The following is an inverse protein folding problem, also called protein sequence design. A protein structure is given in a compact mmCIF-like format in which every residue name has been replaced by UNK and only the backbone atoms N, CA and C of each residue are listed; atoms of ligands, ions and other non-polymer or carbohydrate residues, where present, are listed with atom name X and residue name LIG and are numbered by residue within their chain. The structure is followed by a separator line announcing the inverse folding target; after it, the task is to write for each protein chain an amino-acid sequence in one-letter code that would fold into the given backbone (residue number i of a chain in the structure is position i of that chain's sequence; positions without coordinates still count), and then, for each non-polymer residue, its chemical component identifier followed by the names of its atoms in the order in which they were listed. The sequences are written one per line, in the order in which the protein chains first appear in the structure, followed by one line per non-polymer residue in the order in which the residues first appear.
data_IF_344976369947
#
_entry.id   IF_344976369947
#
_cell.length_a   1.000
_cell.length_b   1.000
_cell.length_c   1.000
_cell.angle_alpha   90.00
_cell.angle_beta   90.00
_cell.angle_gamma   90.00
#
_symmetry.space_group_name_H-M   'P 1'
#
loop_
_entity.id
_entity.type
_entity.pdbx_description
1 polymer ?
#
# COMPACT_ATOMS: atom_id res chain seq x y z
N UNK A 1 19.41 14.22 -3.81
CA UNK A 1 18.32 14.81 -2.57
C UNK A 1 17.66 13.52 -1.70
N UNK A 2 17.64 13.99 -0.39
CA UNK A 2 17.02 12.91 0.95
C UNK A 2 15.17 13.20 0.83
N UNK A 3 14.72 12.37 0.81
CA UNK A 3 13.48 12.29 0.95
C UNK A 3 12.95 10.81 1.66
N UNK A 4 11.80 11.99 2.86
CA UNK A 4 11.38 10.17 3.40
C UNK A 4 9.59 10.41 3.54
N UNK A 5 9.51 9.21 2.82
CA UNK A 5 8.03 8.94 2.55
C UNK A 5 7.46 8.03 3.94
N UNK A 6 6.53 8.33 4.63
CA UNK A 6 5.57 8.00 5.98
C UNK A 6 4.67 7.03 5.61
N UNK A 7 4.82 6.42 5.98
CA UNK A 7 3.20 5.29 5.69
C UNK A 7 3.76 3.66 5.74
N UNK A 8 2.40 2.82 5.44
CA UNK A 8 2.43 1.53 5.44
C UNK A 8 1.31 1.09 4.14
N UNK A 9 0.87 1.76 3.13
CA UNK A 9 -0.29 2.58 2.22
C UNK A 9 0.41 1.92 0.71
N UNK A 10 -0.26 1.31 -0.22
CA UNK A 10 0.23 1.14 -1.67
C UNK A 10 0.51 2.50 -1.74
N UNK A 11 0.04 3.37 -1.93
CA UNK A 11 0.62 4.55 -2.31
C UNK A 11 2.16 5.17 -1.92
N UNK A 12 2.80 4.61 -0.60
CA UNK A 12 4.20 4.90 -0.13
C UNK A 12 5.12 4.20 -1.31
N UNK A 13 4.71 2.73 -1.73
CA UNK A 13 5.53 2.25 -2.64
C UNK A 13 5.56 2.89 -4.22
N UNK A 14 4.44 3.09 -4.43
CA UNK A 14 4.35 3.58 -5.70
C UNK A 14 4.99 5.01 -6.00
N UNK A 15 4.69 5.86 -4.85
CA UNK A 15 5.36 7.25 -4.76
C UNK A 15 7.06 6.78 -4.81
N UNK A 16 7.98 5.95 -4.12
CA UNK A 16 9.28 5.76 -4.06
C UNK A 16 9.07 5.19 -5.31
N UNK A 17 8.68 4.15 -6.26
CA UNK A 17 8.79 3.97 -7.13
C UNK A 17 8.74 5.11 -8.26
N UNK A 18 8.21 5.63 -8.31
CA UNK A 18 7.89 7.52 -9.10
C UNK A 18 8.99 8.33 -9.18
N UNK A 19 9.18 8.49 -7.81
CA UNK A 19 10.47 9.26 -7.57
C UNK A 19 11.43 8.84 -8.28
N UNK A 20 12.16 7.49 -8.11
CA UNK A 20 13.18 6.78 -9.21
C UNK A 20 13.10 6.44 -10.13
N UNK A 21 11.96 6.77 -10.91
CA UNK A 21 12.09 6.65 -12.36
C UNK A 21 12.16 8.08 -12.91
N UNK A 22 12.23 9.15 -12.05
CA UNK A 22 12.29 10.72 -12.27
C UNK A 22 13.31 10.90 -12.02
N UNK A 23 13.92 10.75 -10.68
CA UNK A 23 15.62 10.88 -10.76
C UNK A 23 16.37 9.52 -9.78
N UNK A 24 16.73 8.94 -10.54
CA UNK A 24 17.39 7.34 -10.05
C UNK A 24 18.50 7.67 -8.83
N UNK A 25 18.75 9.14 -8.82
CA UNK A 25 20.18 9.41 -7.94
C UNK A 25 19.30 9.26 -6.16
N UNK A 26 18.04 9.42 -6.04
CA UNK A 26 17.64 10.17 -4.90
C UNK A 26 17.77 8.85 -4.03
N UNK A 27 17.90 9.78 -2.34
CA UNK A 27 18.30 8.96 -1.31
C UNK A 27 16.62 8.57 -0.68
N UNK A 28 16.09 7.37 -0.68
CA UNK A 28 14.72 7.56 -0.40
C UNK A 28 14.86 6.76 0.80
N UNK A 29 13.98 7.27 2.23
CA UNK A 29 13.75 6.56 2.94
C UNK A 29 12.35 6.62 3.20
N UNK A 30 11.26 5.09 3.43
CA UNK A 30 10.43 4.88 3.62
C UNK A 30 10.81 4.44 5.48
N UNK A 31 9.31 5.33 6.10
CA UNK A 31 9.47 4.91 7.50
C UNK A 31 7.54 4.31 7.62
N UNK A 32 7.84 2.91 8.22
CA UNK A 32 6.84 2.07 8.19
C UNK A 32 6.82 1.79 9.88
N UNK A 33 5.20 1.43 10.36
CA UNK A 33 5.31 1.52 12.02
C UNK A 33 5.17 -0.10 11.82
N UNK A 34 5.00 -0.67 10.48
CA UNK A 34 4.89 -2.00 10.87
C UNK A 34 6.36 -3.33 10.61
N UNK A 35 6.07 -4.59 11.28
CA UNK A 35 7.52 -5.24 11.07
C UNK A 35 7.46 -5.50 9.90
N UNK A 36 7.07 -5.72 8.83
CA UNK A 36 7.07 -5.87 7.73
C UNK A 36 5.85 -5.22 6.36
N UNK A 37 6.24 -4.95 5.55
CA UNK A 37 5.60 -4.09 4.66
C UNK A 37 4.45 -4.86 4.07
N UNK A 38 2.95 -4.47 3.99
CA UNK A 38 2.13 -5.35 3.30
C UNK A 38 1.38 -6.49 5.12
N UNK A 39 2.38 -6.14 6.04
CA UNK A 39 1.82 -6.78 6.96
C UNK A 39 0.67 -6.36 8.07
N UNK A 40 -0.14 -7.40 8.46
CA UNK A 40 -1.54 -7.25 9.38
C UNK A 40 -2.50 -6.29 8.64
N UNK A 41 -3.71 -6.94 8.40
CA UNK A 41 -4.79 -6.02 8.35
C UNK A 41 -4.82 -6.47 6.26
N UNK A 42 -5.60 -7.18 5.92
CA UNK A 42 -5.77 -7.19 4.29
C UNK A 42 -6.77 -5.57 3.94
N UNK A 43 -6.83 -4.96 3.17
CA UNK A 43 -7.58 -3.67 2.27
C UNK A 43 -7.92 -4.01 1.13
N UNK A 44 -9.11 -3.53 0.57
CA UNK A 44 -9.19 -3.60 -0.46
C UNK A 44 -8.09 -3.71 -1.78
N UNK A 45 -8.37 -5.32 -2.48
CA UNK A 45 -7.75 -5.57 -3.59
C UNK A 45 -8.36 -5.42 -5.10
N UNK A 46 -9.57 -4.81 -5.12
CA UNK A 46 -10.61 -5.11 -6.38
C UNK A 46 -9.52 -4.07 -7.33
N UNK A 47 -9.58 -4.47 -8.68
CA UNK A 47 -9.50 -3.69 -9.78
C UNK A 47 -10.28 -3.80 -10.96
N UNK A 48 -10.10 -2.79 -11.78
CA UNK A 48 -10.98 -2.66 -13.25
C UNK A 48 -10.33 -3.32 -14.24
N UNK A 49 -9.13 -2.85 -14.27
CA UNK A 49 -7.85 -3.25 -15.42
C UNK A 49 -6.38 -3.94 -14.86
N UNK A 50 -5.90 -4.80 -15.22
CA UNK A 50 -4.05 -4.89 -15.03
C UNK A 50 -4.00 -4.38 -15.84
N UNK A 51 -1.97 -4.31 -15.95
CA UNK A 51 -1.39 -3.94 -14.72
C UNK A 51 -2.26 -2.36 -13.89
N UNK A 52 -2.21 -2.43 -12.55
CA UNK A 52 -2.60 -1.30 -12.01
C UNK A 52 -1.04 -0.40 -11.89
N UNK A 53 0.10 -0.39 -12.03
CA UNK A 53 1.21 0.43 -11.94
C UNK A 53 2.03 -0.49 -13.39
N UNK A 54 3.04 0.38 -13.33
CA UNK A 54 4.24 -0.24 -14.74
C UNK A 54 4.54 -1.60 -14.14
N UNK A 55 4.71 -2.38 -14.81
CA UNK A 55 4.63 -3.09 -14.74
C UNK A 55 6.22 -3.70 -14.33
N UNK A 56 7.22 -3.53 -14.12
CA UNK A 56 8.84 -3.34 -13.97
C UNK A 56 8.93 -2.46 -12.37
N UNK A 57 7.91 -1.82 -11.65
CA UNK A 57 7.71 -1.82 -10.30
C UNK A 57 7.43 -2.68 -9.20
N UNK A 58 6.48 -3.92 -9.71
CA UNK A 58 5.81 -4.98 -9.39
C UNK A 58 6.91 -6.48 -9.25
N UNK A 59 7.47 -6.60 -7.63
CA UNK A 59 7.99 -7.77 -8.02
C UNK A 59 7.47 -9.31 -8.41
N UNK A 60 7.89 -10.50 -8.01
CA UNK A 60 7.45 -11.24 -8.21
C UNK A 60 5.89 -11.52 -7.34
N UNK A 61 4.58 -11.51 -7.63
CA UNK A 61 3.46 -12.23 -6.93
C UNK A 61 3.34 -13.65 -6.69
N UNK A 62 3.91 -14.41 -7.32
CA UNK A 62 4.26 -15.92 -7.28
C UNK A 62 2.74 -16.44 -8.03
N UNK A 63 2.06 -17.22 -6.81
CA UNK A 63 0.64 -17.80 -7.31
C UNK A 63 -0.71 -16.78 -7.24
N UNK A 64 -0.35 -15.72 -6.51
CA UNK A 64 -1.36 -14.39 -6.71
C UNK A 64 -1.03 -13.50 -7.58
N UNK A 65 -0.37 -13.73 -9.02
CA UNK A 65 -0.56 -12.97 -10.21
C UNK A 65 -1.30 -13.35 -10.74
N UNK A 66 -2.01 -11.87 -11.45
CA UNK A 66 -3.27 -11.66 -12.06
C UNK A 66 -3.26 -12.36 -13.07
N UNK A 67 -5.10 -13.65 -13.17
CA UNK A 67 -5.03 -13.85 -14.57
C UNK A 67 -6.20 -13.38 -15.44
N UNK A 68 -6.31 -13.50 -16.52
CA UNK A 68 -7.29 -12.73 -17.36
C UNK A 68 -8.38 -12.84 -16.79
N UNK A 69 -9.39 -13.71 -15.89
CA UNK A 69 -10.32 -13.79 -15.36
C UNK A 69 -10.36 -12.92 -13.78
N UNK A 70 -9.11 -12.43 -13.90
CA UNK A 70 -8.76 -11.55 -12.01
C UNK A 70 -9.20 -10.45 -12.15
N UNK A 71 -10.15 -10.04 -11.02
CA UNK A 71 -10.67 -8.40 -10.80
C UNK A 71 -10.55 -8.55 -9.35
N UNK A 72 -9.54 -9.14 -8.52
CA UNK A 72 -9.38 -8.60 -7.21
C UNK A 72 -7.55 -9.33 -6.98
N UNK A 73 -6.78 -8.80 -6.74
CA UNK A 73 -5.37 -8.89 -6.03
C UNK A 73 -5.46 -9.15 -4.75
N UNK A 74 -4.78 -10.12 -4.01
CA UNK A 74 -4.62 -10.00 -2.22
C UNK A 74 -3.59 -8.62 -1.67
N UNK A 75 -4.29 -7.68 -1.65
CA UNK A 75 -3.69 -6.15 -1.00
C UNK A 75 -2.14 -6.75 -0.35
N UNK A 76 -2.32 -7.09 0.42
CA UNK A 76 -0.67 -7.53 1.63
C UNK A 76 0.32 -8.02 0.52
N UNK A 77 -0.09 -8.96 -0.62
CA UNK A 77 1.02 -9.58 -1.37
C UNK A 77 1.16 -8.18 -2.08
N UNK A 78 0.43 -7.61 -2.83
CA UNK A 78 0.91 -6.68 -3.80
C UNK A 78 1.62 -5.80 -3.34
N UNK A 79 1.34 -5.07 -1.91
CA UNK A 79 2.13 -4.18 -1.17
C UNK A 79 3.25 -4.91 -1.35
N UNK A 80 3.77 -5.99 -0.95
CA UNK A 80 4.97 -7.03 -0.13
C UNK A 80 5.39 -6.99 -1.43
N UNK A 81 5.06 -7.38 -2.48
CA UNK A 81 5.94 -7.42 -4.03
C UNK A 81 6.37 -5.76 -4.45
N UNK A 82 5.66 -4.75 -4.24
CA UNK A 82 5.87 -3.14 -4.68
C UNK A 82 7.02 -3.02 -3.60
N UNK A 83 7.15 -3.21 -2.27
CA UNK A 83 8.29 -2.96 -1.30
C UNK A 83 9.17 -3.54 -1.52
N UNK A 84 9.23 -4.84 -1.40
CA UNK A 84 10.39 -5.58 -1.97
C UNK A 84 11.58 -5.35 -3.77
N UNK A 85 10.63 -4.52 -4.75
CA UNK A 85 11.01 -4.00 -5.61
C UNK A 85 11.55 -2.86 -5.27
N UNK A 86 11.17 -1.92 -4.70
CA UNK A 86 11.51 -0.57 -4.43
C UNK A 86 12.78 -0.81 -3.51
N UNK A 87 12.75 -1.68 -2.39
CA UNK A 87 14.59 -2.04 -1.84
C UNK A 87 15.59 -2.26 -2.59
N UNK A 88 14.67 -3.24 -3.94
CA UNK A 88 16.14 -4.08 -4.76
C UNK A 88 16.31 -2.08 -5.61
N UNK A 89 15.42 -1.38 -5.62
CA UNK A 89 15.96 -0.02 -6.50
C UNK A 89 16.72 0.84 -5.74
N UNK A 90 17.30 0.62 -4.12
CA UNK A 90 18.06 1.28 -3.34
C UNK A 90 17.09 2.11 -2.44
N UNK A 91 16.22 2.05 -2.30
CA UNK A 91 15.11 2.56 -0.80
C UNK A 91 15.42 2.48 -0.05
N UNK A 92 15.81 2.83 1.41
CA UNK A 92 16.29 2.75 2.42
C UNK A 92 15.03 2.27 3.44
N UNK A 93 14.58 1.18 4.06
CA UNK A 93 13.46 0.96 5.06
C UNK A 93 13.58 0.87 6.68
N UNK A 94 12.86 1.95 6.89
CA UNK A 94 12.66 1.68 8.67
C UNK A 94 11.69 1.04 9.12
N UNK A 95 11.47 0.06 9.05
CA UNK A 95 10.11 -0.71 9.69
C UNK A 95 10.35 -0.78 11.18
N UNK A 96 9.11 -0.88 11.63
CA UNK A 96 9.28 -1.13 13.13
C UNK A 96 9.42 0.36 13.55
N UNK A 97 9.24 1.43 13.14
CA UNK A 97 9.94 2.72 13.12
C UNK A 97 8.53 3.58 13.12
N UNK A 98 8.17 4.50 14.45
CA UNK A 98 6.93 5.34 14.52
C UNK A 98 8.01 6.52 14.70
N UNK A 99 7.45 7.87 13.89
CA UNK A 99 7.71 9.15 13.69
C UNK A 99 6.89 9.67 14.50
N UNK A 100 7.55 10.47 15.72
CA UNK A 100 6.65 10.78 16.65
C UNK A 100 6.91 12.64 16.13
N UNK A 101 7.88 13.20 15.55
CA UNK A 101 7.57 14.72 15.34
C UNK A 101 8.24 14.97 13.52
N UNK A 102 7.71 15.89 12.76
CA UNK A 102 8.05 16.11 11.69
C UNK A 102 8.35 17.50 11.89
N UNK A 103 9.22 17.99 12.19
CA UNK A 103 9.74 19.68 12.10
C UNK A 103 10.82 19.85 11.22
N UNK A 104 10.79 20.99 9.93
CA UNK A 104 11.50 21.54 9.32
C UNK A 104 12.27 20.83 8.93
N UNK A 105 11.56 19.51 8.27
CA UNK A 105 12.58 18.50 7.38
C UNK A 105 12.75 17.60 8.42
N UNK A 106 13.30 17.48 9.73
CA UNK A 106 13.59 16.83 10.63
C UNK A 106 12.69 15.80 10.98
N UNK A 107 12.96 14.55 10.70
CA UNK A 107 11.93 13.25 11.28
C UNK A 107 12.35 12.95 12.13
N UNK A 108 11.99 12.63 13.53
CA UNK A 108 12.17 12.33 15.21
C UNK A 108 11.74 10.74 14.79
N UNK A 109 12.36 10.04 15.22
CA UNK A 109 11.46 8.57 14.80
C UNK A 109 12.21 7.69 16.14
N UNK A 110 10.96 6.68 16.25
CA UNK A 110 11.49 5.56 17.83
C UNK A 110 11.14 3.79 17.48
N UNK A 111 11.98 3.39 17.32
CA UNK A 111 11.24 2.38 17.90
C UNK A 111 12.05 0.66 17.75
N UNK A 112 11.64 -0.56 17.48
CA UNK A 112 12.35 -1.41 17.09
C UNK A 112 12.67 -1.95 15.84
N UNK A 113 13.00 -0.86 15.08
CA UNK A 113 14.15 -1.21 13.38
C UNK A 113 15.23 -1.55 14.06
N UNK A 114 15.94 -1.47 12.81
CA UNK A 114 17.33 -1.31 12.63
C UNK A 114 18.66 0.18 13.68
N UNK A 115 17.60 1.07 13.45
CA UNK A 115 17.75 2.07 14.25
C UNK A 115 17.02 2.16 15.48
N UNK A 116 16.86 2.15 16.43
CA UNK A 116 15.81 2.04 17.65
C UNK A 116 15.74 3.56 17.56
N UNK A 117 16.30 4.46 17.71
CA UNK A 117 15.62 5.95 17.42
C UNK A 117 16.89 7.02 16.62
N UNK A 118 16.32 7.96 15.83
CA UNK A 118 17.23 9.27 15.65
C UNK A 118 16.31 10.22 15.30
N UNK A 119 17.34 11.38 14.77
CA UNK A 119 16.92 12.47 13.93
C UNK A 119 17.25 12.32 12.53
N UNK A 120 16.93 12.54 11.74
CA UNK A 120 17.49 12.60 10.37
C UNK A 120 16.86 13.75 9.33
N UNK A 121 17.67 14.29 8.58
CA UNK A 121 16.82 15.49 8.08
C UNK A 121 16.90 15.24 6.90
N UNK A 122 15.70 15.51 6.33
CA UNK A 122 15.54 15.30 4.68
C UNK A 122 15.19 16.73 4.40
N UNK A 123 15.22 16.71 2.88
CA UNK A 123 15.18 17.89 1.71
C UNK A 123 13.11 17.78 1.98
N UNK A 124 12.94 16.38 1.21
CA UNK A 124 11.16 17.09 1.43
C UNK A 124 11.10 15.51 2.10
N UNK A 125 9.66 16.03 2.37
CA UNK A 125 8.84 14.75 3.52
C UNK A 125 7.30 14.25 2.56
N UNK A 126 7.36 13.53 2.43
CA UNK A 126 5.61 12.64 1.94
C UNK A 126 5.02 12.21 3.31
N UNK A 127 3.97 12.58 3.52
CA UNK A 127 3.03 12.00 4.75
C UNK A 127 1.84 11.60 4.11
N UNK A 128 1.69 9.74 4.02
CA UNK A 128 0.91 9.25 4.00
C UNK A 128 -0.03 8.49 5.33
N UNK A 129 0.38 9.06 6.01
CA UNK A 129 -0.71 8.75 7.72
C UNK A 129 -1.58 9.01 7.91
N UNK A 130 -2.31 10.22 7.48
CA UNK A 130 -3.32 10.32 6.98
C UNK A 130 -4.59 9.62 6.73
N UNK A 131 -5.47 9.14 7.62
CA UNK A 131 -6.69 8.43 7.12
C UNK A 131 -7.58 9.22 7.31
N UNK A 132 -8.61 9.70 6.53
CA UNK A 132 -9.49 11.41 7.07
C UNK A 132 -10.77 10.78 6.36
N UNK A 133 -11.15 9.23 6.52
CA UNK A 133 -12.67 8.31 5.98
C UNK A 133 -12.95 7.99 7.44
N UNK A 134 -14.37 8.25 7.35
CA UNK A 134 -15.29 8.18 8.60
C UNK A 134 -15.77 6.81 8.03
N UNK A 135 -15.97 6.29 6.69
CA UNK A 135 -16.31 5.72 6.07
C UNK A 135 -15.96 4.27 6.90
N UNK A 136 -16.52 2.79 7.14
CA UNK A 136 -16.68 1.76 7.68
C UNK A 136 -17.24 0.45 6.45
N UNK A 137 -16.35 -0.08 5.65
CA UNK A 137 -16.63 -0.99 5.38
C UNK A 137 -15.89 -2.73 6.10
N UNK A 138 -16.54 -3.44 5.77
CA UNK A 138 -16.38 -4.88 6.42
C UNK A 138 -16.24 -5.97 5.01
N UNK A 139 -15.06 -6.65 5.40
CA UNK A 139 -15.24 -7.25 4.15
C UNK A 139 -14.76 -8.84 4.51
N UNK A 140 -14.37 -9.94 3.26
CA UNK A 140 -14.19 -11.03 3.71
C UNK A 140 -13.30 -12.12 2.83
N UNK A 141 -13.07 -12.41 2.90
CA UNK A 141 -12.46 -13.83 1.62
C UNK A 141 -13.41 -14.79 1.94
N UNK A 142 -14.23 -15.58 0.66
CA UNK A 142 -15.66 -16.56 0.44
C UNK A 142 -14.40 -17.35 -0.63
N UNK A 143 -15.18 -18.65 -0.40
CA UNK A 143 -14.91 -19.82 -1.73
C UNK A 143 -16.13 -19.82 -2.31
N UNK A 144 -17.37 -19.37 -2.43
CA UNK A 144 -18.70 -19.66 -2.99
C UNK A 144 -19.20 -18.38 -3.50
N UNK A 145 -20.62 -18.24 -3.88
CA UNK A 145 -21.03 -17.27 -4.83
C UNK A 145 -21.16 -15.89 -3.70
N UNK A 146 -20.77 -15.02 -3.62
CA UNK A 146 -21.15 -14.00 -2.78
C UNK A 146 -22.76 -13.32 -2.75
N UNK A 147 -23.68 -13.25 -1.89
CA UNK A 147 -24.73 -12.43 -1.69
C UNK A 147 -24.01 -11.09 -1.88
N UNK A 148 -23.03 -10.23 -2.55
CA UNK A 148 -22.53 -8.93 -2.22
C UNK A 148 -22.43 -8.32 -3.46
N UNK A 149 -22.41 -6.44 -3.50
CA UNK A 149 -22.40 -5.81 -4.29
C UNK A 149 -21.30 -5.83 -4.93
N UNK A 150 -20.36 -5.91 -3.65
CA UNK A 150 -18.76 -5.41 -4.10
C UNK A 150 -18.63 -6.75 -3.57
N UNK A 151 -18.05 -6.60 -5.43
CA UNK A 151 -16.91 -8.54 -5.06
C UNK A 151 -15.65 -8.43 -6.04
N UNK A 152 -14.98 -9.22 -6.12
CA UNK A 152 -13.40 -9.63 -7.00
C UNK A 152 -13.30 -10.85 -6.70
N UNK A 153 -12.39 -11.58 -7.84
CA UNK A 153 -12.22 -12.54 -8.10
C UNK A 153 -10.31 -12.75 -7.68
N UNK A 154 -10.20 -13.45 -6.98
CA UNK A 154 -8.86 -13.50 -6.95
C UNK A 154 -7.85 -14.74 -7.82
N UNK A 155 -6.50 -14.53 -7.80
CA UNK A 155 -5.97 -15.58 -8.77
C UNK A 155 -5.91 -17.17 -8.28
N UNK A 156 -6.24 -16.80 -6.88
CA UNK A 156 -6.39 -18.66 -6.51
C UNK A 156 -7.92 -19.13 -6.41
N UNK A 157 -8.70 -18.06 -7.01
CA UNK A 157 -9.87 -18.30 -7.32
C UNK A 157 -11.19 -18.24 -6.39
N UNK A 158 -10.47 -17.78 -4.92
CA UNK A 158 -11.32 -16.92 -3.54
C UNK A 158 -11.97 -15.60 -4.09
N UNK A 159 -12.66 -15.33 -3.60
CA UNK A 159 -13.78 -13.72 -3.82
C UNK A 159 -13.32 -13.44 -2.79
N UNK A 160 -13.22 -12.08 -2.55
CA UNK A 160 -13.04 -10.85 -2.07
C UNK A 160 -14.49 -10.05 -2.26
N UNK A 161 -14.82 -9.77 -0.89
CA UNK A 161 -16.61 -9.39 -0.83
C UNK A 161 -15.96 -7.57 -0.04
N UNK A 162 -17.01 -7.14 -0.43
CA UNK A 162 -17.11 -5.50 0.59
C UNK A 162 -18.68 -5.29 0.92
N UNK A 163 -18.55 -4.71 2.14
CA UNK A 163 -20.26 -3.97 2.42
C UNK A 163 -20.21 -3.14 3.61
N UNK A 164 -20.72 -1.97 3.51
CA UNK A 164 -20.79 -1.45 4.34
C UNK A 164 -21.98 -1.72 6.23
N UNK A 165 -22.87 -2.84 5.51
CA UNK A 165 -23.35 -3.67 6.41
C UNK A 165 -22.42 -5.04 6.97
N UNK A 166 -22.14 -5.29 8.28
CA UNK A 166 -21.34 -6.25 8.93
C UNK A 166 -21.10 -7.14 8.70
N UNK A 167 -22.30 -7.79 8.10
CA UNK A 167 -22.90 -9.27 8.17
C UNK A 167 -23.22 -9.68 6.88
N UNK A 168 -21.81 -9.86 6.22
CA UNK A 168 -22.25 -10.34 4.43
C UNK A 168 -22.27 -11.99 4.90
N UNK A 169 -23.21 -12.44 4.14
CA UNK A 169 -23.85 -14.01 4.47
C UNK A 169 -22.04 -14.90 3.74
N UNK A 170 -21.85 -15.81 4.22
CA UNK A 170 -20.97 -16.38 3.45
C UNK A 170 -19.94 -17.34 4.91
N UNK A 171 -19.27 -18.51 3.45
CA UNK A 171 -18.37 -19.00 4.63
C UNK A 171 -17.24 -18.16 4.06
N UNK A 172 -16.52 -17.37 5.27
CA UNK A 172 -15.77 -16.91 5.85
C UNK A 172 -14.07 -17.69 5.53
N UNK A 173 -13.34 -17.84 4.87
CA UNK A 173 -11.67 -18.04 4.90
C UNK A 173 -11.02 -17.01 5.96
N UNK A 174 -11.65 -15.53 5.59
CA UNK A 174 -10.93 -14.07 6.15
C UNK A 174 -12.01 -13.52 6.65
N UNK A 175 -12.22 -12.44 7.65
CA UNK A 175 -12.80 -11.59 8.13
C UNK A 175 -12.10 -9.91 7.49
N UNK A 176 -12.02 -9.22 7.31
CA UNK A 176 -11.71 -7.86 6.99
C UNK A 176 -12.28 -6.50 7.22
N UNK A 177 -11.45 -5.50 7.86
CA UNK A 177 -11.81 -4.43 8.06
C UNK A 177 -11.86 -3.14 7.16
N UNK A 178 -12.23 -1.91 6.80
CA UNK A 178 -11.31 -1.33 5.61
C UNK A 178 -11.98 0.41 6.37
N UNK A 179 -11.14 1.33 6.59
CA UNK A 179 -11.60 2.93 6.62
C UNK A 179 -11.08 3.42 5.85
N UNK A 180 -12.15 4.03 4.75
CA UNK A 180 -11.71 4.62 3.83
C UNK A 180 -12.81 4.81 2.50
N UNK A 181 -12.42 4.76 1.47
CA UNK A 181 -13.27 5.12 -0.02
C UNK A 181 -13.99 3.91 -0.01
N UNK A 182 -15.22 4.10 -1.19
CA UNK A 182 -15.21 2.66 -1.98
C UNK A 182 -14.50 1.25 -2.09
N UNK A 183 -14.30 0.20 -1.91
CA UNK A 183 -13.46 -0.55 -2.20
C UNK A 183 -13.65 -1.14 -3.81
N UNK A 184 -14.42 -0.62 -4.39
CA UNK A 184 -13.97 -0.91 -5.87
C UNK A 184 -12.86 0.25 -6.88
N UNK A 185 -12.69 1.02 -6.32
CA UNK A 185 -11.54 1.83 -6.38
C UNK A 185 -10.78 2.45 -5.66
N UNK A 186 -10.63 1.97 -4.36
CA UNK A 186 -9.53 2.25 -3.35
C UNK A 186 -8.12 1.55 -3.67
N UNK A 187 -7.75 0.81 -4.39
CA UNK A 187 -6.63 0.19 -4.71
C UNK A 187 -6.06 1.40 -5.55
N UNK A 188 -6.41 1.41 -6.87
CA UNK A 188 -6.13 2.64 -7.96
C UNK A 188 -6.61 3.76 -7.70
N UNK A 189 -7.15 4.57 -6.73
CA UNK A 189 -7.16 5.50 -5.95
C UNK A 189 -5.82 5.54 -5.45
N UNK A 190 -5.26 5.04 -4.82
CA UNK A 190 -3.76 5.16 -4.17
C UNK A 190 -2.87 5.07 -4.64
N UNK A 191 -2.67 4.39 -5.81
CA UNK A 191 -1.59 4.34 -6.55
C UNK A 191 -1.45 5.42 -7.13
N UNK A 192 -2.70 5.90 -7.88
CA UNK A 192 -2.43 7.44 -8.22
C UNK A 192 -2.15 8.52 -7.57
N UNK A 193 -2.41 8.28 -6.23
CA UNK A 193 -2.05 9.54 -5.03
C UNK A 193 -0.61 9.47 -4.64
N UNK A 194 -0.11 8.11 -4.99
CA UNK A 194 1.61 8.05 -4.69
C UNK A 194 1.71 8.78 -6.05
N UNK A 195 1.73 8.26 -7.59
CA UNK A 195 1.91 8.86 -8.48
C UNK A 195 2.14 10.51 -8.51
N UNK A 196 0.86 10.83 -8.21
CA UNK A 196 0.84 12.16 -8.13
C UNK A 196 1.57 13.21 -6.82
N UNK A 197 1.96 12.61 -6.12
CA UNK A 197 2.57 13.16 -4.70
C UNK A 197 3.89 12.97 -5.15
N UNK A 198 4.62 11.80 -6.15
CA UNK A 198 5.55 11.73 -6.87
C UNK A 198 6.21 12.94 -7.36
N UNK A 199 5.19 13.45 -8.74
CA UNK A 199 5.48 14.40 -9.66
C UNK A 199 5.36 15.62 -8.93
N UNK A 200 3.97 16.05 -7.77
CA UNK A 200 4.37 17.60 -7.02
C UNK A 200 5.53 17.38 -6.10
N UNK A 201 6.26 16.34 -5.61
CA UNK A 201 7.77 16.72 -4.88
C UNK A 201 8.47 17.17 -6.21
N UNK A 202 8.83 17.33 -7.13
CA UNK A 202 9.70 16.60 -7.85
C UNK A 202 9.41 17.82 -9.56
N UNK A 203 9.47 18.41 -9.59
CA UNK A 203 8.89 19.52 -10.84
C UNK A 203 10.10 18.69 -12.17
N UNK A 204 9.98 18.11 -13.42
CA UNK A 204 11.05 18.68 -14.34
C UNK A 204 12.59 19.35 -14.57
#
# INVERSE_FOLDING_TARGET
MKIAILGSGIEVFTCGHRLLDKNPNLEIHIFDEKAESGMYGEEPGLYDEWPLTPINWVGSLFSQQPKEDSTAIRYSWFVKALSISLANRGANFHLKSIVKNLENGIVDFSGAGYLASGQIKFDHTIDFRENNSDSVWYGGVVISSPNAEIFGIRPDRTIEVWSQEENIEGNYIQKMEWRGKNPQYALIDRVNRGIEAAESTISE
#
